data_IF_136693744090
#
_entry.id   IF_136693744090
#
_cell.length_a   1.000
_cell.length_b   1.000
_cell.length_c   1.000
_cell.angle_alpha   90.00
_cell.angle_beta   90.00
_cell.angle_gamma   90.00
#
_symmetry.space_group_name_H-M   'P 1'
#
loop_
_entity.id
_entity.type
_entity.pdbx_description
1 polymer ?
#
# COMPACT_ATOMS: atom_id res chain seq x y z
N UNK A 1 -33.14 1.56 66.50
CA UNK A 1 -33.01 0.63 65.20
C UNK A 1 -32.56 1.75 64.25
N UNK A 2 -31.77 2.44 63.99
CA UNK A 2 -31.72 4.09 62.85
C UNK A 2 -31.13 3.18 61.50
N UNK A 3 -31.33 2.88 60.22
CA UNK A 3 -30.83 2.14 58.80
C UNK A 3 -29.47 3.50 58.89
N UNK A 4 -28.21 3.52 58.40
CA UNK A 4 -27.58 4.18 57.96
C UNK A 4 -27.95 4.10 56.36
N UNK A 5 -27.99 5.61 55.81
CA UNK A 5 -28.43 5.40 54.57
C UNK A 5 -27.12 5.39 53.99
N UNK A 6 -27.00 4.49 52.88
CA UNK A 6 -25.83 4.13 51.91
C UNK A 6 -26.31 5.02 51.00
N UNK A 7 -25.17 5.95 50.35
CA UNK A 7 -25.41 6.60 49.08
C UNK A 7 -24.49 6.05 48.02
N UNK A 8 -25.19 5.75 46.75
CA UNK A 8 -24.49 5.19 45.97
C UNK A 8 -24.05 6.03 44.80
N UNK A 9 -22.77 6.01 44.84
CA UNK A 9 -21.80 7.52 43.94
C UNK A 9 -22.27 6.22 42.30
N UNK A 10 -23.01 7.36 41.71
CA UNK A 10 -23.30 6.68 40.36
C UNK A 10 -21.83 7.36 39.77
N UNK A 11 -20.98 6.18 39.10
CA UNK A 11 -20.18 6.67 38.48
C UNK A 11 -20.36 6.83 37.01
N UNK A 12 -20.32 8.06 36.17
CA UNK A 12 -20.98 8.34 34.97
C UNK A 12 -19.48 8.00 34.04
N UNK A 13 -19.55 6.65 33.01
CA UNK A 13 -19.21 6.55 32.24
C UNK A 13 -19.13 7.40 30.96
N UNK A 14 -18.24 7.94 30.76
CA UNK A 14 -17.85 8.79 29.67
C UNK A 14 -17.25 8.24 28.53
N UNK A 15 -18.39 7.57 27.78
CA UNK A 15 -18.09 6.87 26.42
C UNK A 15 -17.24 7.77 25.36
N UNK A 16 -16.02 7.93 25.38
CA UNK A 16 -15.61 8.86 24.50
C UNK A 16 -15.67 7.74 22.86
N UNK A 17 -16.57 8.49 22.11
CA UNK A 17 -16.22 7.23 20.50
C UNK A 17 -15.28 8.15 19.74
N UNK A 18 -14.14 7.49 20.43
CA UNK A 18 -13.20 7.72 19.01
C UNK A 18 -13.44 7.55 17.54
N UNK A 19 -14.35 8.53 16.70
CA UNK A 19 -14.49 8.08 15.53
C UNK A 19 -12.91 8.40 14.63
N UNK A 20 -12.72 7.11 14.48
CA UNK A 20 -10.89 7.39 13.77
C UNK A 20 -11.38 7.82 12.57
N UNK A 21 -10.40 9.08 12.29
CA UNK A 21 -9.98 9.88 11.36
C UNK A 21 -9.41 9.21 10.19
N UNK A 22 -9.40 8.57 9.46
CA UNK A 22 -8.74 7.88 8.12
C UNK A 22 -7.50 9.18 8.09
N UNK A 23 -6.80 9.00 8.08
CA UNK A 23 -5.42 10.13 7.79
C UNK A 23 -5.35 9.45 6.90
N UNK A 24 -5.00 10.05 5.19
CA UNK A 24 -4.28 9.05 3.99
C UNK A 24 -3.37 9.13 4.43
N UNK A 25 -2.53 7.77 3.82
CA UNK A 25 -1.88 7.16 3.91
C UNK A 25 -0.80 7.45 2.72
N UNK A 26 0.84 8.11 2.70
CA UNK A 26 1.11 7.90 1.02
C UNK A 26 2.78 7.83 1.06
N UNK A 27 3.22 6.48 0.55
CA UNK A 27 4.47 6.50 0.65
C UNK A 27 5.13 6.38 -0.97
N UNK A 28 6.44 6.94 -0.79
CA UNK A 28 6.99 7.16 -2.59
C UNK A 28 8.23 5.99 -2.30
N UNK A 29 8.27 5.47 -3.60
CA UNK A 29 8.94 4.40 -4.28
C UNK A 29 10.00 4.72 -5.29
N UNK A 30 11.03 4.03 -5.55
CA UNK A 30 12.14 4.24 -6.47
C UNK A 30 12.55 2.85 -7.12
N UNK A 31 11.66 2.13 -7.85
CA UNK A 31 12.04 1.20 -8.70
C UNK A 31 13.56 1.10 -9.36
N UNK A 32 14.60 -0.44 -8.79
CA UNK A 32 15.02 -1.09 -9.44
C UNK A 32 14.98 -1.91 -10.57
N UNK A 33 15.72 -2.02 -11.55
CA UNK A 33 15.53 -3.50 -11.99
C UNK A 33 16.37 -4.34 -11.66
N UNK A 34 15.17 -5.40 -11.60
CA UNK A 34 16.11 -6.73 -11.00
C UNK A 34 17.65 -6.95 -11.90
N UNK A 35 18.95 -7.38 -11.59
CA UNK A 35 20.07 -7.56 -12.24
C UNK A 35 20.19 -9.12 -13.42
N UNK A 36 19.41 -9.28 -12.74
CA UNK A 36 18.31 -11.21 -13.33
C UNK A 36 18.16 -10.78 -14.67
N UNK A 37 17.10 -9.47 -15.39
CA UNK A 37 16.14 -9.25 -15.97
C UNK A 37 17.04 -9.61 -16.98
N UNK A 38 15.93 -10.54 -18.00
CA UNK A 38 16.35 -10.87 -19.54
C UNK A 38 15.96 -9.36 -20.27
N UNK A 39 16.97 -9.69 -21.42
CA UNK A 39 16.48 -8.24 -22.67
C UNK A 39 15.16 -7.65 -22.77
N UNK A 40 14.51 -8.44 -22.69
CA UNK A 40 12.63 -8.22 -23.36
C UNK A 40 12.49 -7.64 -21.91
N UNK A 41 12.59 -7.37 -20.96
CA UNK A 41 12.48 -6.58 -19.96
C UNK A 41 13.14 -4.98 -19.43
N UNK A 42 14.20 -5.04 -20.28
CA UNK A 42 14.83 -3.83 -20.21
C UNK A 42 14.03 -2.91 -21.44
N UNK A 43 13.52 -3.26 -22.30
CA UNK A 43 12.73 -2.36 -22.78
C UNK A 43 11.50 -1.96 -22.76
N UNK A 44 11.19 -2.49 -21.35
CA UNK A 44 10.14 -1.85 -20.03
C UNK A 44 10.71 -1.31 -19.11
N UNK A 45 11.90 -1.22 -18.75
CA UNK A 45 12.44 -0.98 -17.81
C UNK A 45 12.21 0.84 -17.35
N UNK A 46 11.82 1.77 -18.36
CA UNK A 46 11.71 3.09 -18.39
C UNK A 46 10.14 3.86 -17.65
N UNK A 47 9.64 2.44 -17.91
CA UNK A 47 7.91 2.58 -17.10
C UNK A 47 8.41 2.81 -15.69
N UNK A 48 8.86 1.93 -15.11
CA UNK A 48 8.88 1.64 -13.64
C UNK A 48 10.50 2.07 -12.84
N UNK A 49 11.29 2.38 -13.61
CA UNK A 49 12.58 3.27 -12.92
C UNK A 49 11.76 4.69 -12.47
N UNK A 50 10.93 5.31 -12.72
CA UNK A 50 10.51 6.61 -12.10
C UNK A 50 9.89 6.37 -10.56
N UNK A 51 10.02 7.79 -10.52
CA UNK A 51 9.08 7.53 -9.10
C UNK A 51 7.35 7.33 -9.41
N UNK A 52 6.87 6.30 -7.88
CA UNK A 52 6.14 5.44 -8.09
C UNK A 52 5.51 6.45 -6.66
N UNK A 53 4.22 6.78 -6.62
CA UNK A 53 3.26 7.35 -5.36
C UNK A 53 2.38 6.29 -5.43
N UNK A 54 2.13 6.03 -3.77
CA UNK A 54 1.16 5.12 -3.57
C UNK A 54 0.36 5.93 -2.35
N UNK A 55 -0.94 5.85 -2.78
CA UNK A 55 -1.93 6.96 -2.05
C UNK A 55 -2.86 5.51 -1.23
N UNK A 56 -3.20 5.98 -0.21
CA UNK A 56 -4.33 5.44 0.87
C UNK A 56 -5.09 6.57 1.51
N UNK A 57 -6.26 6.69 0.95
CA UNK A 57 -7.66 7.70 1.05
C UNK A 57 -8.88 7.18 1.07
N UNK A 58 -9.67 7.94 2.35
CA UNK A 58 -11.12 6.99 2.27
C UNK A 58 -11.03 5.33 2.42
N UNK A 59 -9.73 4.74 2.59
CA UNK A 59 -10.04 3.17 2.14
C UNK A 59 -9.53 2.61 0.69
N UNK A 60 -9.22 3.72 -0.29
CA UNK A 60 -9.02 3.48 -1.65
C UNK A 60 -7.39 3.67 -1.62
N UNK A 61 -6.83 2.41 -2.36
CA UNK A 61 -5.82 2.61 -2.25
C UNK A 61 -5.13 2.77 -3.98
N UNK A 62 -4.43 3.72 -4.22
CA UNK A 62 -3.69 4.20 -5.49
C UNK A 62 -2.19 3.63 -5.44
N UNK A 63 -1.77 3.19 -7.27
CA UNK A 63 -0.60 3.83 -7.25
C UNK A 63 -0.34 4.53 -8.65
N UNK A 64 0.14 5.88 -8.70
CA UNK A 64 0.67 6.65 -9.62
C UNK A 64 2.00 6.26 -9.87
N UNK A 65 2.21 6.55 -10.96
CA UNK A 65 4.16 7.18 -11.60
C UNK A 65 3.84 7.34 -13.28
N UNK A 66 5.07 7.85 -13.55
CA UNK A 66 4.67 8.55 -14.60
C UNK A 66 4.81 7.18 -15.62
N UNK A 67 4.38 7.52 -16.98
CA UNK A 67 4.37 6.77 -18.14
C UNK A 67 2.53 6.02 -18.08
N UNK A 68 2.23 7.06 -17.53
CA UNK A 68 0.34 6.59 -17.32
C UNK A 68 -0.05 5.18 -16.73
N UNK A 69 1.05 4.93 -15.73
CA UNK A 69 0.67 3.82 -14.42
C UNK A 69 -0.19 4.41 -13.43
N UNK A 70 -1.87 4.49 -13.66
CA UNK A 70 -2.63 5.42 -12.64
C UNK A 70 -3.74 4.27 -12.32
N UNK A 71 -3.87 3.01 -11.21
CA UNK A 71 -4.14 1.88 -10.94
C UNK A 71 -4.94 2.00 -9.70
N UNK A 72 -5.64 1.07 -9.59
CA UNK A 72 -6.43 1.14 -8.22
C UNK A 72 -5.42 -0.29 -7.19
N UNK A 73 -5.27 -0.47 -5.86
CA UNK A 73 -4.96 -1.52 -5.38
C UNK A 73 -6.00 -1.74 -4.43
N UNK A 74 -6.16 -3.07 -4.91
CA UNK A 74 -6.68 -4.12 -3.92
C UNK A 74 -6.02 -4.54 -2.38
N UNK A 75 -6.47 -4.54 -1.03
CA UNK A 75 -5.77 -4.91 0.01
C UNK A 75 -5.68 -6.13 0.25
N UNK A 76 -4.98 -6.74 0.22
CA UNK A 76 -4.83 -8.38 0.30
C UNK A 76 -4.60 -9.19 1.78
N UNK A 77 -3.98 -8.11 2.55
CA UNK A 77 -3.72 -8.52 3.98
C UNK A 77 -3.35 -6.78 4.36
N UNK A 78 -3.21 -7.23 5.71
CA UNK A 78 -3.29 -5.68 6.37
C UNK A 78 -2.11 -5.28 6.32
N UNK A 79 -1.69 -3.70 5.85
CA UNK A 79 -1.00 -2.93 4.89
C UNK A 79 -0.07 -3.32 3.87
N UNK A 80 -0.98 -4.19 3.05
CA UNK A 80 -0.32 -4.77 1.57
C UNK A 80 -1.35 -4.79 1.05
N UNK A 81 -1.17 -4.54 -0.55
CA UNK A 81 -1.96 -4.52 -1.52
C UNK A 81 -1.40 -5.03 -2.58
N UNK A 82 -2.25 -4.95 -3.52
CA UNK A 82 -1.74 -5.31 -4.97
C UNK A 82 -2.83 -5.34 -6.63
N UNK A 83 -2.35 -5.05 -7.37
CA UNK A 83 -3.05 -5.04 -8.92
C UNK A 83 -2.19 -5.82 -9.76
N UNK A 84 -3.32 -5.77 -10.72
CA UNK A 84 -2.61 -6.41 -12.31
C UNK A 84 -3.06 -5.23 -13.05
N UNK A 85 -2.04 -5.69 -13.96
CA UNK A 85 -2.42 -4.80 -15.40
C UNK A 85 -1.66 -5.00 -16.46
N UNK A 86 -1.95 -4.77 -17.51
CA UNK A 86 -1.26 -5.21 -18.98
C UNK A 86 -0.98 -3.60 -19.25
N UNK A 87 0.88 -4.21 -19.35
CA UNK A 87 1.72 -3.35 -20.53
C UNK A 87 2.08 -3.97 -21.31
N UNK A 88 1.28 -3.08 -22.60
CA UNK A 88 1.45 -4.16 -24.22
C UNK A 88 1.07 -5.41 -23.95
N UNK A 89 2.59 -6.23 -24.10
CA UNK A 89 2.20 -8.06 -24.08
C UNK A 89 2.25 -8.14 -22.73
N UNK A 90 2.76 -7.63 -21.85
CA UNK A 90 3.22 -7.99 -20.71
C UNK A 90 1.75 -8.22 -19.59
N UNK A 91 1.63 -8.73 -18.38
CA UNK A 91 0.71 -9.18 -17.81
C UNK A 91 1.53 -8.79 -16.55
N UNK A 92 1.81 -7.27 -15.96
CA UNK A 92 2.10 -6.86 -14.81
C UNK A 92 1.61 -7.33 -13.18
N UNK A 93 2.19 -7.31 -12.39
CA UNK A 93 1.86 -7.68 -11.10
C UNK A 93 2.33 -6.81 -10.06
N UNK A 94 1.70 -5.90 -9.62
CA UNK A 94 2.52 -4.93 -8.34
C UNK A 94 2.48 -5.25 -7.37
N UNK A 95 2.81 -5.40 -5.93
CA UNK A 95 2.59 -5.39 -4.81
C UNK A 95 3.42 -4.04 -3.62
N UNK A 96 2.46 -3.54 -3.12
CA UNK A 96 3.04 -2.63 -2.46
C UNK A 96 2.54 -3.45 -0.87
N UNK A 97 3.68 -3.41 -0.14
CA UNK A 97 3.74 -3.60 1.38
C UNK A 97 4.29 -3.33 2.32
N UNK A 98 3.03 -2.28 2.95
CA UNK A 98 3.40 -1.29 3.34
C UNK A 98 3.80 -1.77 5.14
N UNK A 99 3.88 -3.04 5.45
CA UNK A 99 3.68 -3.43 6.99
C UNK A 99 5.51 -3.58 7.03
N UNK A 100 6.06 -4.07 5.76
CA UNK A 100 7.24 -4.35 5.78
C UNK A 100 8.24 -2.89 5.80
N UNK A 101 9.41 -3.08 6.79
CA UNK A 101 10.39 -2.39 7.50
C UNK A 101 11.36 -1.90 6.68
N UNK A 102 12.13 -0.99 6.25
CA UNK A 102 11.63 -0.30 5.49
C UNK A 102 10.07 -0.40 4.27
N UNK A 103 8.92 -0.13 3.80
CA UNK A 103 8.04 -0.31 3.17
C UNK A 103 8.60 -0.79 1.52
N UNK A 104 7.68 -1.86 1.30
CA UNK A 104 8.34 -2.15 -0.04
C UNK A 104 7.55 -1.72 -1.23
N UNK A 105 7.68 -1.67 -2.40
CA UNK A 105 7.25 -1.80 -3.63
C UNK A 105 7.22 -2.84 -4.41
N UNK A 106 7.35 -3.80 -5.05
CA UNK A 106 7.41 -4.86 -6.17
C UNK A 106 6.67 -4.85 -7.89
N UNK A 107 7.65 -4.55 -9.03
CA UNK A 107 6.84 -4.91 -9.66
C UNK A 107 6.93 -6.59 -10.83
N UNK A 108 6.73 -6.99 -11.10
CA UNK A 108 6.93 -8.45 -11.51
C UNK A 108 6.24 -8.94 -12.58
N UNK A 109 6.39 -9.35 -13.91
CA UNK A 109 5.78 -9.79 -14.98
C UNK A 109 5.59 -11.48 -14.68
N UNK A 110 4.38 -11.69 -14.90
CA UNK A 110 4.02 -13.60 -14.78
C UNK A 110 4.72 -14.38 -15.59
N UNK A 111 4.70 -14.34 -16.54
CA UNK A 111 5.51 -15.16 -17.96
C UNK A 111 7.06 -14.86 -18.32
N UNK A 112 7.45 -13.96 -18.06
CA UNK A 112 8.74 -13.29 -18.46
C UNK A 112 9.98 -13.41 -17.25
N UNK A 113 8.95 -13.27 -16.59
CA UNK A 113 10.09 -13.03 -14.81
C UNK A 113 10.86 -11.84 -15.03
N UNK A 114 10.47 -11.04 -15.81
CA UNK A 114 10.65 -9.65 -14.92
C UNK A 114 10.61 -8.93 -13.74
N UNK A 115 11.49 -8.44 -12.97
CA UNK A 115 11.22 -7.59 -11.72
C UNK A 115 11.69 -6.44 -11.64
N UNK A 116 11.12 -5.89 -10.60
CA UNK A 116 11.82 -4.28 -10.10
C UNK A 116 11.39 -4.45 -8.91
N UNK A 117 12.11 -3.30 -8.18
CA UNK A 117 12.07 -3.74 -6.70
C UNK A 117 12.12 -2.13 -6.01
N UNK A 118 11.76 -2.12 -5.14
CA UNK A 118 12.38 -0.34 -4.51
C UNK A 118 11.81 -0.94 -2.74
N UNK A 119 12.99 -0.42 -2.12
CA UNK A 119 12.53 -0.20 -0.70
C UNK A 119 12.10 1.80 -0.36
N UNK A 120 11.08 1.59 0.07
CA UNK A 120 11.33 3.29 0.59
C UNK A 120 12.32 4.26 0.61
N UNK A 121 12.38 5.17 -0.20
CA UNK A 121 13.57 6.05 0.22
C UNK A 121 13.35 7.10 1.15
#
# INVERSE_FOLDING_TARGET
MNKAVRRTIALGATMTLLTGVAVAQSATFWLAADPGNIQGCIAADPQFTRQHTFTLEDGEATLTAAGGIHTKMKQVRPNVYETDYALGRMHMHIVADLAATPPTLMVSEKSLGCKWTAKKS
#
